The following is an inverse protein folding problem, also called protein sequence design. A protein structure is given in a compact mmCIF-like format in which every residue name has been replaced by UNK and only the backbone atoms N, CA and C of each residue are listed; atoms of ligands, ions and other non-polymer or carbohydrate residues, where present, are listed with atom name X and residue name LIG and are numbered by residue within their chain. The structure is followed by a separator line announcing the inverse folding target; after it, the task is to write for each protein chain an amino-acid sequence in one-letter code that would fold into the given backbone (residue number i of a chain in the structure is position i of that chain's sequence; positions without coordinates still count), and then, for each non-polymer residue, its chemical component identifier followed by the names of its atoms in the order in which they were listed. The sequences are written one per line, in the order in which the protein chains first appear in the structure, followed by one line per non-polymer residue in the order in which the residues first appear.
data_IF_057714493649
#
_entry.id   IF_057714493649
#
_cell.length_a   1.000
_cell.length_b   1.000
_cell.length_c   1.000
_cell.angle_alpha   90.00
_cell.angle_beta   90.00
_cell.angle_gamma   90.00
#
_symmetry.space_group_name_H-M   'P 1'
#
loop_
_entity.id
_entity.type
_entity.pdbx_description
1 polymer ?
#
# COMPACT_ATOMS: atom_id res chain seq x y z
N UNK A 1 4.13 19.08 39.79
CA UNK A 1 4.70 20.23 39.21
C UNK A 1 5.18 19.51 37.65
N UNK A 2 5.77 18.65 37.49
CA UNK A 2 6.34 17.82 36.10
C UNK A 2 4.99 17.07 35.91
N UNK A 3 3.91 16.50 36.33
CA UNK A 3 2.68 16.19 35.68
C UNK A 3 1.82 16.89 34.91
N UNK A 4 1.62 18.33 35.70
CA UNK A 4 0.79 19.16 34.86
C UNK A 4 1.57 19.51 33.73
N UNK A 5 3.21 19.90 33.53
CA UNK A 5 3.95 20.61 32.65
C UNK A 5 3.64 19.11 31.10
N UNK A 6 3.48 17.67 31.28
CA UNK A 6 3.69 16.91 30.41
C UNK A 6 1.95 16.72 29.85
N UNK A 7 0.93 16.86 30.87
CA UNK A 7 -0.29 17.20 30.04
C UNK A 7 -0.85 17.84 29.34
N UNK A 8 -0.28 19.72 29.55
CA UNK A 8 -0.11 20.72 28.87
C UNK A 8 0.71 20.32 27.50
N UNK A 9 1.51 19.75 27.46
CA UNK A 9 2.52 19.53 26.09
C UNK A 9 2.05 18.64 25.65
N UNK A 10 1.39 17.83 26.05
CA UNK A 10 0.61 16.62 25.09
C UNK A 10 -0.68 17.11 24.54
N UNK A 11 -1.38 18.50 25.18
CA UNK A 11 -2.98 18.52 24.72
C UNK A 11 -2.41 20.20 23.90
N UNK A 12 -1.24 20.17 23.82
CA UNK A 12 -0.64 21.24 22.78
C UNK A 12 -0.75 20.56 22.12
N UNK A 13 0.58 19.46 21.54
CA UNK A 13 0.67 18.58 20.39
C UNK A 13 -0.68 18.01 19.87
N UNK A 14 -1.34 17.29 20.58
CA UNK A 14 -2.88 17.22 19.97
C UNK A 14 -3.61 18.27 19.15
N UNK A 15 -3.48 19.49 19.75
CA UNK A 15 -4.38 20.90 19.10
C UNK A 15 -3.64 21.16 17.97
N UNK A 16 -2.32 20.74 17.40
CA UNK A 16 -1.40 21.39 16.72
C UNK A 16 -1.74 20.43 15.81
N UNK A 17 -1.63 19.24 15.92
CA UNK A 17 -2.39 17.69 15.01
C UNK A 17 -3.32 17.97 14.18
N UNK A 18 -4.24 18.03 15.37
CA UNK A 18 -6.03 18.20 14.79
C UNK A 18 -6.33 19.22 13.93
N UNK A 19 -5.52 20.97 13.98
CA UNK A 19 -5.39 21.74 13.30
C UNK A 19 -4.51 21.88 12.36
N UNK A 20 -3.06 21.27 11.83
CA UNK A 20 -2.68 21.07 11.18
C UNK A 20 -3.67 19.87 9.99
N UNK A 21 -3.86 18.85 10.05
CA UNK A 21 -5.12 17.58 10.08
C UNK A 21 -6.18 18.48 8.92
N UNK A 22 -7.08 19.45 9.83
CA UNK A 22 -8.51 19.99 9.42
C UNK A 22 -7.78 21.00 8.30
N UNK A 23 -6.85 21.32 8.02
CA UNK A 23 -6.05 22.58 7.45
C UNK A 23 -5.69 21.77 6.41
N UNK A 24 -5.06 20.67 6.54
CA UNK A 24 -4.94 19.64 5.10
C UNK A 24 -6.17 19.12 4.64
N UNK A 25 -7.45 18.96 4.93
CA UNK A 25 -8.29 18.20 4.77
C UNK A 25 -9.27 19.90 3.87
N UNK A 26 -9.28 20.97 4.54
CA UNK A 26 -9.62 21.88 4.17
C UNK A 26 -9.32 22.69 2.39
N UNK A 27 -7.85 21.96 2.24
CA UNK A 27 -6.87 22.54 1.06
C UNK A 27 -7.60 21.17 -0.04
N UNK A 28 -7.59 20.11 0.23
CA UNK A 28 -8.10 18.69 0.27
C UNK A 28 -9.48 18.95 -0.66
N UNK A 29 -10.75 19.91 -0.01
CA UNK A 29 -11.74 19.57 -0.39
C UNK A 29 -12.12 20.10 -1.66
N UNK A 30 -11.86 19.85 -2.87
CA UNK A 30 -12.52 20.74 -3.92
C UNK A 30 -13.68 21.75 -3.91
N UNK A 31 -13.41 22.73 -3.57
CA UNK A 31 -14.33 24.10 -3.80
C UNK A 31 -15.15 23.90 -4.82
N UNK A 32 -16.69 23.74 -4.50
CA UNK A 32 -17.68 23.52 -5.86
C UNK A 32 -17.47 24.65 -7.16
N UNK A 33 -17.14 23.81 -7.58
CA UNK A 33 -17.03 23.73 -9.60
C UNK A 33 -17.09 23.13 -10.19
N UNK A 34 -18.07 23.03 -10.60
CA UNK A 34 -18.39 22.56 -12.02
C UNK A 34 -18.53 21.11 -12.53
N UNK A 35 -19.51 20.60 -12.91
CA UNK A 35 -20.05 19.14 -13.40
C UNK A 35 -19.05 18.92 -13.85
N UNK A 36 -18.06 19.63 -14.89
CA UNK A 36 -17.07 19.72 -15.85
C UNK A 36 -15.98 18.84 -15.78
N UNK A 37 -15.53 19.75 -14.44
CA UNK A 37 -14.27 19.46 -13.63
C UNK A 37 -14.22 17.90 -13.06
N UNK A 38 -15.32 17.58 -11.91
CA UNK A 38 -15.49 16.49 -11.52
C UNK A 38 -15.49 15.09 -12.44
N UNK A 39 -16.49 15.67 -13.69
CA UNK A 39 -16.48 14.57 -14.71
C UNK A 39 -15.07 14.06 -15.40
N UNK A 40 -13.94 15.45 -15.57
CA UNK A 40 -12.43 15.23 -15.92
C UNK A 40 -11.90 14.52 -15.24
N UNK A 41 -12.12 14.64 -14.07
CA UNK A 41 -11.21 14.08 -12.65
C UNK A 41 -11.60 12.71 -12.55
N UNK A 42 -12.85 11.85 -12.50
CA UNK A 42 -13.27 10.51 -12.69
C UNK A 42 -12.65 9.95 -13.70
N UNK A 43 -12.69 10.43 -14.77
CA UNK A 43 -11.88 9.94 -16.37
C UNK A 43 -10.28 9.45 -16.02
N UNK A 44 -10.01 10.46 -15.00
CA UNK A 44 -8.55 10.39 -15.25
C UNK A 44 -7.98 9.25 -14.52
N UNK A 45 -9.13 9.18 -13.16
CA UNK A 45 -8.58 8.37 -11.94
C UNK A 45 -9.10 6.73 -12.75
N UNK A 46 -9.87 6.78 -13.00
CA UNK A 46 -10.60 5.01 -13.88
C UNK A 46 -9.00 5.05 -14.88
N UNK A 47 -9.00 5.63 -15.83
CA UNK A 47 -7.76 5.25 -16.44
C UNK A 47 -6.32 5.24 -15.61
N UNK A 48 -5.92 5.90 -14.45
CA UNK A 48 -5.22 5.61 -13.31
C UNK A 48 -4.94 4.30 -12.80
N UNK A 49 -6.16 3.81 -12.61
CA UNK A 49 -6.27 2.34 -11.84
C UNK A 49 -6.51 1.17 -13.10
N UNK A 50 -6.54 1.46 -14.17
CA UNK A 50 -6.52 0.45 -15.29
C UNK A 50 -5.11 0.39 -15.56
N UNK A 51 -4.04 1.29 -15.63
CA UNK A 51 -2.98 1.50 -16.15
C UNK A 51 -1.91 0.50 -14.65
N UNK A 52 -2.58 0.80 -13.65
CA UNK A 52 -1.89 0.15 -12.36
C UNK A 52 -2.41 -1.29 -12.48
N UNK A 53 -3.78 -1.65 -12.66
CA UNK A 53 -3.92 -3.19 -13.19
C UNK A 53 -3.17 -4.10 -14.19
N UNK A 54 -3.06 -3.34 -15.66
CA UNK A 54 -2.08 -3.53 -16.82
C UNK A 54 -0.62 -4.13 -16.02
N UNK A 55 -0.26 -2.81 -15.17
CA UNK A 55 1.19 -2.82 -14.35
C UNK A 55 1.65 -4.06 -13.56
N UNK A 56 0.46 -4.28 -12.70
CA UNK A 56 0.12 -5.05 -12.01
C UNK A 56 0.10 -6.53 -12.83
N UNK A 57 -0.05 -6.56 -13.31
CA UNK A 57 -0.50 -8.23 -14.40
C UNK A 57 0.81 -8.50 -14.88
N UNK A 58 1.44 -7.40 -15.76
CA UNK A 58 2.42 -7.69 -16.49
C UNK A 58 4.00 -7.74 -15.29
N UNK A 59 3.75 -7.47 -14.16
CA UNK A 59 5.06 -7.75 -13.53
C UNK A 59 4.55 -9.07 -12.50
N UNK A 60 3.57 -9.38 -12.32
CA UNK A 60 3.00 -10.66 -12.15
C UNK A 60 3.58 -11.98 -13.02
N UNK A 61 3.36 -11.79 -14.74
CA UNK A 61 3.56 -12.66 -16.01
C UNK A 61 5.15 -12.64 -15.63
N UNK A 62 5.57 -11.29 -15.58
CA UNK A 62 7.17 -11.49 -16.10
C UNK A 62 7.92 -12.04 -14.42
N UNK A 63 7.26 -12.50 -13.41
CA UNK A 63 7.87 -12.26 -12.20
C UNK A 63 7.72 -14.14 -12.28
N UNK A 64 6.66 -14.72 -12.81
CA UNK A 64 6.65 -15.73 -12.70
C UNK A 64 7.26 -16.44 -13.65
N UNK A 65 7.62 -15.78 -15.15
CA UNK A 65 8.74 -16.11 -16.13
C UNK A 65 10.34 -16.28 -15.30
N UNK A 66 10.68 -15.32 -14.39
CA UNK A 66 11.52 -15.38 -13.92
C UNK A 66 11.92 -16.40 -13.36
N UNK A 67 10.99 -16.30 -12.21
CA UNK A 67 11.18 -17.74 -11.38
C UNK A 67 10.71 -18.79 -12.01
N UNK A 68 10.60 -19.11 -12.94
CA UNK A 68 10.06 -20.90 -13.70
C UNK A 68 11.57 -20.69 -14.42
N UNK A 69 12.23 -19.90 -14.77
CA UNK A 69 13.75 -19.66 -15.26
C UNK A 69 14.81 -20.36 -14.18
N UNK A 70 14.58 -19.47 -13.07
CA UNK A 70 15.44 -20.08 -12.13
C UNK A 70 15.29 -21.25 -12.01
N UNK A 71 13.78 -21.56 -11.29
CA UNK A 71 14.05 -23.17 -11.08
C UNK A 71 14.27 -24.19 -11.92
N UNK A 72 14.17 -23.99 -12.98
CA UNK A 72 15.02 -24.87 -14.09
C UNK A 72 16.36 -24.71 -14.47
N UNK A 73 16.85 -23.76 -14.17
CA UNK A 73 18.36 -23.46 -14.46
C UNK A 73 19.29 -23.44 -13.59
N UNK A 74 18.87 -22.68 -12.13
CA UNK A 74 19.55 -22.47 -11.43
C UNK A 74 19.35 -23.23 -10.11
N UNK A 75 20.84 -23.36 -9.43
CA UNK A 75 21.41 -24.04 -8.10
C UNK A 75 21.30 -23.16 -7.33
N UNK A 76 19.65 -23.03 -6.22
CA UNK A 76 19.41 -22.06 -5.51
C UNK A 76 20.01 -21.95 -4.30
N UNK A 77 20.70 -23.39 -3.78
CA UNK A 77 21.24 -23.27 -2.71
C UNK A 77 22.90 -22.60 -2.66
N UNK A 78 23.94 -22.41 -3.79
CA UNK A 78 25.11 -22.15 -4.30
C UNK A 78 24.39 -20.79 -4.58
N UNK A 79 23.87 -19.93 -5.09
CA UNK A 79 23.55 -19.08 -5.26
C UNK A 79 22.95 -18.13 -4.37
N UNK A 80 22.57 -18.53 -3.59
CA UNK A 80 21.82 -17.95 -1.64
C UNK A 80 22.86 -18.27 -1.09
N UNK A 81 24.18 -19.43 -1.06
CA UNK A 81 25.79 -18.88 0.09
C UNK A 81 26.56 -17.75 -0.72
N UNK A 82 26.48 -17.46 -2.13
CA UNK A 82 27.23 -16.97 -3.12
C UNK A 82 26.62 -15.25 -2.63
N UNK A 83 24.92 -14.95 -2.19
CA UNK A 83 24.38 -14.01 -2.37
C UNK A 83 24.75 -13.37 -0.70
N UNK A 84 24.92 -14.44 0.22
CA UNK A 84 25.03 -14.15 1.95
C UNK A 84 26.35 -13.91 1.48
N UNK A 85 27.12 -14.26 0.75
CA UNK A 85 28.57 -14.17 1.29
C UNK A 85 29.24 -12.59 0.84
N UNK A 86 28.31 -11.85 -0.19
CA UNK A 86 28.85 -11.08 -0.81
C UNK A 86 28.06 -9.82 -0.19
N UNK A 87 29.15 -8.64 0.06
CA UNK A 87 28.56 -7.28 0.75
C UNK A 87 27.40 -6.95 -0.18
N UNK A 88 27.55 -6.46 -1.69
CA UNK A 88 26.52 -6.44 -1.68
C UNK A 88 25.02 -7.20 -2.49
N UNK A 89 25.27 -8.72 -2.06
CA UNK A 89 23.99 -9.23 -1.88
C UNK A 89 23.54 -8.93 -0.70
N UNK A 90 23.96 -8.95 0.52
CA UNK A 90 23.66 -8.40 1.84
C UNK A 90 22.52 -7.43 1.40
N UNK A 91 23.08 -6.43 1.34
CA UNK A 91 22.43 -5.30 1.27
C UNK A 91 21.35 -5.01 0.38
N UNK A 92 21.18 -6.16 -0.70
CA UNK A 92 20.08 -6.81 -1.72
C UNK A 92 18.58 -7.09 -0.97
N UNK A 93 19.30 -8.15 -0.24
CA UNK A 93 18.73 -8.74 0.48
C UNK A 93 17.86 -7.43 1.56
N UNK A 94 18.56 -7.33 2.39
CA UNK A 94 18.19 -6.40 3.40
C UNK A 94 17.05 -5.33 2.75
N UNK A 95 17.23 -4.68 1.38
CA UNK A 95 16.68 -3.67 1.15
C UNK A 95 15.34 -4.17 0.67
N UNK A 96 15.40 -5.24 -0.08
CA UNK A 96 14.21 -6.48 -0.61
C UNK A 96 13.03 -6.81 0.49
N UNK A 97 14.00 -7.12 1.54
CA UNK A 97 13.07 -7.54 2.80
C UNK A 97 12.97 -6.35 3.71
N UNK A 98 13.28 -4.97 3.75
CA UNK A 98 12.44 -4.44 4.18
C UNK A 98 11.23 -3.27 3.45
N UNK A 99 11.32 -3.63 1.91
CA UNK A 99 10.56 -3.43 1.00
C UNK A 99 8.90 -4.08 1.58
N UNK A 100 9.34 -5.60 1.49
CA UNK A 100 8.38 -6.70 2.12
C UNK A 100 7.39 -6.21 3.09
N UNK A 101 8.29 -5.32 4.13
CA UNK A 101 7.89 -5.40 5.79
C UNK A 101 7.14 -4.24 5.43
N UNK A 102 7.37 -3.43 4.50
CA UNK A 102 6.80 -2.23 4.32
C UNK A 102 5.32 -2.61 3.85
N UNK A 103 5.51 -3.22 2.74
CA UNK A 103 4.31 -3.64 1.82
C UNK A 103 3.31 -4.44 2.69
N UNK A 104 3.61 -5.13 3.52
CA UNK A 104 3.11 -5.99 4.45
C UNK A 104 2.24 -5.13 5.57
N UNK A 105 2.75 -4.01 6.31
CA UNK A 105 2.00 -2.83 7.01
C UNK A 105 1.02 -2.58 6.25
N UNK A 106 1.14 -2.41 4.91
CA UNK A 106 0.22 -1.86 4.21
C UNK A 106 -1.17 -2.45 4.20
N UNK A 107 -0.65 -4.48 3.71
CA UNK A 107 -1.83 -5.22 3.81
C UNK A 107 -2.54 -4.88 5.09
N UNK A 108 -1.97 -5.10 6.39
CA UNK A 108 -2.32 -5.25 7.76
C UNK A 108 -3.38 -3.87 7.87
N UNK A 109 -3.08 -2.82 7.39
CA UNK A 109 -3.96 -1.61 7.55
C UNK A 109 -5.07 -2.05 6.37
N UNK A 110 -5.17 -2.32 5.31
CA UNK A 110 -5.97 -2.29 4.91
C UNK A 110 -7.02 -3.38 4.61
N UNK A 111 -6.70 -4.74 5.28
CA UNK A 111 -7.35 -5.75 5.29
C UNK A 111 -8.06 -5.81 6.61
N UNK A 112 -9.42 -6.49 6.90
CA UNK A 112 -10.24 -6.09 7.62
C UNK A 112 -9.91 -7.42 8.93
N UNK A 113 -9.51 -8.44 7.83
CA UNK A 113 -9.31 -9.59 8.66
C UNK A 113 -7.83 -9.91 8.95
N UNK A 114 -7.34 -9.83 10.41
CA UNK A 114 -5.71 -10.03 10.73
C UNK A 114 -5.54 -11.75 10.11
N UNK A 115 -6.22 -12.44 10.14
CA UNK A 115 -5.98 -14.34 9.21
C UNK A 115 -5.48 -13.78 7.58
N UNK A 116 -6.60 -12.82 7.13
CA UNK A 116 -6.34 -13.02 5.72
C UNK A 116 -5.19 -12.16 5.38
N UNK A 117 -4.89 -10.98 6.37
CA UNK A 117 -3.29 -10.32 6.25
C UNK A 117 -2.21 -10.94 6.31
N UNK A 118 -2.32 -11.98 7.57
CA UNK A 118 -1.06 -12.81 8.07
C UNK A 118 -0.94 -13.60 6.61
N UNK A 119 -1.84 -14.12 5.83
CA UNK A 119 -1.71 -15.37 5.06
C UNK A 119 -0.70 -14.42 3.43
N UNK A 120 -1.64 -12.93 3.25
CA UNK A 120 -0.79 -12.42 2.37
C UNK A 120 0.44 -12.00 2.78
N UNK A 121 1.04 -11.63 3.93
CA UNK A 121 2.33 -11.23 4.27
C UNK A 121 3.11 -12.72 4.18
N UNK A 122 2.37 -13.56 4.83
CA UNK A 122 3.88 -15.45 4.32
C UNK A 122 4.02 -15.43 2.75
N UNK A 123 3.12 -15.35 2.17
CA UNK A 123 3.18 -15.18 0.88
C UNK A 123 3.89 -14.16 -0.01
N UNK A 124 4.05 -12.90 0.57
CA UNK A 124 4.68 -11.78 0.12
C UNK A 124 6.43 -11.99 0.84
N UNK A 125 6.60 -12.71 1.88
CA UNK A 125 7.85 -13.22 2.25
C UNK A 125 8.32 -14.38 1.19
N UNK A 126 7.86 -15.04 1.13
CA UNK A 126 8.27 -16.36 0.59
C UNK A 126 8.50 -16.20 -0.97
N UNK A 127 7.29 -15.41 -1.81
CA UNK A 127 6.96 -15.58 -2.71
C UNK A 127 7.38 -13.61 -3.59
N UNK A 128 7.82 -12.78 -2.72
CA UNK A 128 8.06 -11.79 -3.45
C UNK A 128 7.70 -10.71 -4.10
N UNK A 129 8.34 -10.65 -4.81
CA UNK A 129 7.40 -9.19 -5.71
C UNK A 129 6.21 -10.25 -6.60
N UNK A 130 6.34 -11.41 -7.27
CA UNK A 130 5.11 -12.07 -7.39
C UNK A 130 3.88 -11.56 -6.62
N UNK A 131 3.73 -11.83 -5.29
CA UNK A 131 2.65 -12.00 -4.38
C UNK A 131 2.54 -10.47 -4.12
N UNK A 132 3.40 -9.24 -4.59
CA UNK A 132 3.14 -8.08 -4.60
C UNK A 132 2.22 -7.58 -5.36
N UNK A 133 2.57 -8.02 -6.39
CA UNK A 133 2.11 -7.78 -7.89
C UNK A 133 0.47 -8.57 -7.75
N UNK A 134 0.28 -9.53 -7.36
CA UNK A 134 -0.62 -10.65 -7.66
C UNK A 134 -2.07 -9.41 -6.28
N UNK A 135 -1.46 -9.51 -5.35
CA UNK A 135 -2.21 -8.63 -4.24
C UNK A 135 -2.71 -7.37 -4.98
N UNK A 136 -1.66 -6.27 -5.38
CA UNK A 136 -2.02 -5.10 -6.17
C UNK A 136 -3.38 -4.95 -7.35
N UNK A 137 -3.03 -6.25 -7.61
CA UNK A 137 -4.24 -6.66 -9.45
C UNK A 137 -5.35 -6.81 -8.37
N UNK A 138 -5.56 -7.63 -7.59
CA UNK A 138 -6.30 -8.02 -6.86
C UNK A 138 -7.48 -6.20 -6.08
N UNK A 139 -6.47 -5.58 -5.20
CA UNK A 139 -6.80 -4.69 -4.83
C UNK A 139 -7.42 -3.34 -6.09
N UNK A 140 -6.34 -3.51 -6.52
CA UNK A 140 -7.47 -2.49 -7.85
C UNK A 140 -8.55 -2.82 -8.58
N UNK A 141 -8.43 -4.17 -8.75
CA UNK A 141 -9.72 -4.45 -9.25
C UNK A 141 -11.02 -4.42 -8.17
N UNK A 142 -10.74 -4.71 -6.90
CA UNK A 142 -11.80 -4.42 -5.87
C UNK A 142 -12.25 -3.41 -5.81
N UNK A 143 -11.48 -2.39 -6.07
CA UNK A 143 -11.46 -0.70 -5.70
C UNK A 143 -12.61 0.11 -6.49
N UNK A 144 -13.20 -0.76 -7.73
CA UNK A 144 -13.69 0.03 -8.92
C UNK A 144 -13.67 1.45 -8.95
N UNK A 145 -12.99 1.78 -8.60
CA UNK A 145 -12.48 3.13 -9.40
C UNK A 145 -12.18 4.38 -8.33
N UNK A 146 -12.31 3.80 -7.18
CA UNK A 146 -12.68 4.41 -6.04
C UNK A 146 -11.18 4.38 -5.39
N UNK A 147 -10.21 5.38 -5.04
CA UNK A 147 -8.83 5.21 -4.30
C UNK A 147 -9.01 4.84 -2.84
N UNK A 148 -9.89 5.92 -2.43
CA UNK A 148 -10.37 5.67 -0.70
C UNK A 148 -10.16 3.81 -0.32
N UNK A 149 -11.05 2.92 -1.26
CA UNK A 149 -11.18 1.99 -1.27
C UNK A 149 -9.73 1.21 -1.38
N UNK A 150 -9.32 1.31 -2.42
CA UNK A 150 -7.90 0.78 -2.95
C UNK A 150 -6.91 1.08 -1.65
N UNK A 151 -6.17 1.90 -0.86
CA UNK A 151 -6.22 2.25 0.05
C UNK A 151 -6.25 2.03 1.29
N UNK A 152 -7.40 1.79 1.78
CA UNK A 152 -7.94 1.95 2.97
C UNK A 152 -8.78 0.47 3.29
N UNK A 153 -9.47 -0.03 2.18
CA UNK A 153 -10.17 -1.10 2.19
C UNK A 153 -11.55 -0.69 2.47
N UNK A 154 -12.47 -1.72 2.36
CA UNK A 154 -13.87 -1.37 2.29
C UNK A 154 -14.35 -0.85 4.36
N UNK A 155 -13.95 -1.00 4.53
CA UNK A 155 -14.36 -0.83 6.00
C UNK A 155 -14.22 0.85 6.38
N UNK A 156 -13.15 1.04 6.25
CA UNK A 156 -12.56 2.81 6.18
C UNK A 156 -13.37 3.72 5.16
N UNK A 157 -13.50 3.22 3.83
CA UNK A 157 -14.29 3.74 2.88
C UNK A 157 -15.42 4.21 3.13
N UNK A 158 -16.29 3.03 4.04
CA UNK A 158 -17.96 3.48 4.30
C UNK A 158 -17.78 4.23 5.30
N UNK A 159 -16.82 4.36 6.65
CA UNK A 159 -16.82 5.34 7.62
C UNK A 159 -16.82 6.89 7.53
N UNK A 160 -15.97 6.91 6.37
CA UNK A 160 -15.71 8.40 5.63
C UNK A 160 -16.68 8.93 4.82
N UNK A 161 -17.62 8.18 3.60
CA UNK A 161 -19.01 8.82 3.42
C UNK A 161 -19.98 8.60 4.20
N UNK A 162 -20.43 8.19 5.53
CA UNK A 162 -21.18 8.41 6.18
C UNK A 162 -21.26 9.53 7.27
N UNK A 163 -20.31 10.12 7.40
CA UNK A 163 -19.72 11.58 8.21
C UNK A 163 -19.86 12.35 6.99
N UNK A 164 -19.54 12.34 5.75
CA UNK A 164 -19.45 13.45 4.93
C UNK A 164 -21.40 13.29 4.69
N UNK A 165 -22.14 13.01 5.49
CA UNK A 165 -23.78 13.16 4.96
C UNK A 165 -24.69 13.28 6.01
N UNK A 166 -23.77 13.65 7.10
CA UNK A 166 -24.14 14.29 8.34
C UNK A 166 -24.03 16.28 8.18
#
# INVERSE_FOLDING_TARGET
SNSQIRDTKVKTLETFIIKTMDNASEHMLPRASNTTTARTTAITTKHALQIGQCVSALGAVFMTSVILYAAVNGNGSEELDWLLTHPWGVVSLVDLYVGFTLFSLWIFLREESAITALVWTVFVMCLGNFTTSVYVFRALRSSNGNWHKFFLGDSHASSVSATASR
#
